data_IF_266734103287
#
_entry.id   IF_266734103287
#
_cell.length_a   1.000
_cell.length_b   1.000
_cell.length_c   1.000
_cell.angle_alpha   90.00
_cell.angle_beta   90.00
_cell.angle_gamma   90.00
#
_symmetry.space_group_name_H-M   'P 1'
#
loop_
_entity.id
_entity.type
_entity.pdbx_description
1 polymer ?
#
# COMPACT_ATOMS: atom_id res chain seq x y z
N UNK A 1 -19.65 -50.18 20.53
CA UNK A 1 -18.91 -49.57 21.82
C UNK A 1 -17.97 -48.27 21.11
N UNK A 2 -18.53 -47.20 21.36
CA UNK A 2 -17.63 -45.57 20.91
C UNK A 2 -16.47 -45.42 21.82
N UNK A 3 -15.19 -45.47 21.51
CA UNK A 3 -14.36 -44.91 22.77
C UNK A 3 -14.12 -43.56 22.00
N UNK A 4 -14.77 -42.59 23.33
CA UNK A 4 -14.64 -40.95 23.35
C UNK A 4 -13.65 -40.76 23.45
N UNK A 5 -12.49 -39.91 22.68
CA UNK A 5 -10.91 -39.45 23.64
C UNK A 5 -11.02 -37.92 23.83
N UNK A 6 -11.29 -37.49 25.02
CA UNK A 6 -11.45 -35.93 25.25
C UNK A 6 -9.99 -35.62 25.55
N UNK A 7 -9.73 -35.00 24.41
CA UNK A 7 -8.25 -34.38 24.77
C UNK A 7 -8.45 -32.69 24.84
N UNK A 8 -7.57 -32.68 26.08
CA UNK A 8 -7.27 -31.98 26.56
C UNK A 8 -6.63 -30.71 26.26
N UNK A 9 -7.04 -29.48 25.87
CA UNK A 9 -5.80 -28.69 25.12
C UNK A 9 -5.99 -27.51 26.39
N UNK A 10 -5.13 -27.46 27.40
CA UNK A 10 -3.72 -26.47 27.68
C UNK A 10 -3.72 -25.61 26.96
N UNK A 11 -4.58 -24.63 27.16
CA UNK A 11 -4.25 -23.27 26.70
C UNK A 11 -3.20 -22.64 27.51
N UNK A 12 -2.06 -22.50 26.94
CA UNK A 12 -0.92 -21.62 27.61
C UNK A 12 -1.07 -20.08 27.37
N UNK A 13 -1.44 -19.69 28.15
CA UNK A 13 -1.13 -17.84 28.07
C UNK A 13 -0.07 -17.29 28.44
N UNK A 14 0.46 -17.00 26.77
CA UNK A 14 1.72 -16.56 27.43
C UNK A 14 1.58 -14.98 27.05
N UNK A 15 1.96 -14.06 28.88
CA UNK A 15 2.00 -12.49 28.63
C UNK A 15 2.41 -12.26 27.61
N UNK A 16 1.88 -11.59 26.90
CA UNK A 16 2.54 -10.66 26.10
C UNK A 16 3.15 -9.46 27.03
N UNK A 17 4.67 -9.39 26.81
CA UNK A 17 5.06 -8.33 27.80
C UNK A 17 5.07 -6.92 26.34
N UNK A 18 4.24 -6.27 26.66
CA UNK A 18 4.32 -4.62 25.63
C UNK A 18 5.44 -3.81 26.17
N UNK A 19 6.69 -4.51 25.34
CA UNK A 19 7.63 -3.11 25.57
C UNK A 19 7.19 -2.20 24.73
N UNK A 20 6.44 -0.80 25.63
CA UNK A 20 6.42 0.16 24.84
C UNK A 20 8.03 0.18 24.64
N UNK A 21 8.09 1.35 23.83
CA UNK A 21 8.98 2.01 23.39
C UNK A 21 8.88 3.22 23.54
N UNK A 22 9.56 3.22 24.54
CA UNK A 22 9.65 4.72 25.66
C UNK A 22 10.52 5.19 25.23
N UNK A 23 10.28 6.74 24.44
CA UNK A 23 11.48 7.45 23.97
C UNK A 23 12.38 7.77 25.32
N UNK A 24 13.69 7.26 25.50
CA UNK A 24 14.51 7.37 26.67
C UNK A 24 15.08 8.51 26.05
N UNK A 25 14.84 9.54 25.22
CA UNK A 25 15.55 10.50 25.28
C UNK A 25 15.17 12.13 26.24
N UNK A 26 13.58 11.44 26.58
CA UNK A 26 12.76 12.28 27.49
C UNK A 26 12.41 11.57 28.84
N UNK A 27 12.96 10.49 28.99
CA UNK A 27 13.13 10.14 30.39
C UNK A 27 13.60 10.97 31.58
N UNK A 28 13.50 11.60 32.27
CA UNK A 28 14.40 12.30 33.31
C UNK A 28 15.09 11.14 34.21
N UNK A 29 15.14 9.74 34.27
CA UNK A 29 16.03 9.13 35.12
C UNK A 29 16.86 8.87 33.71
N UNK A 30 17.07 8.45 32.35
CA UNK A 30 17.71 8.43 30.86
C UNK A 30 18.82 9.62 30.77
N UNK A 31 18.02 10.65 31.27
CA UNK A 31 18.77 12.01 30.80
C UNK A 31 18.70 13.04 31.94
N UNK A 32 19.83 12.91 32.97
CA UNK A 32 20.36 13.68 34.22
C UNK A 32 20.08 15.21 33.97
N UNK A 33 19.99 15.35 32.64
CA UNK A 33 20.35 16.66 32.09
C UNK A 33 18.94 17.63 31.65
N UNK A 34 17.88 16.85 32.14
CA UNK A 34 16.46 17.47 31.95
C UNK A 34 16.23 17.94 33.29
N UNK A 35 16.42 17.27 34.56
CA UNK A 35 16.23 17.48 35.82
C UNK A 35 16.95 18.64 36.56
N UNK A 36 18.38 18.66 35.60
CA UNK A 36 19.49 19.56 36.49
C UNK A 36 20.76 20.40 35.25
N UNK A 37 19.61 21.20 34.91
CA UNK A 37 20.45 21.88 33.15
C UNK A 37 21.64 22.72 33.42
N UNK A 38 21.91 22.60 34.73
CA UNK A 38 23.01 23.62 35.06
C UNK A 38 24.55 22.58 35.62
N UNK A 39 24.26 21.43 35.74
CA UNK A 39 25.47 20.48 36.17
C UNK A 39 26.64 20.26 34.98
N UNK A 40 27.73 20.30 35.38
CA UNK A 40 28.51 20.35 34.17
C UNK A 40 28.70 19.34 33.28
N UNK A 41 28.84 19.37 32.36
CA UNK A 41 28.20 18.44 31.31
C UNK A 41 27.11 18.58 30.63
N UNK A 42 26.24 19.19 31.49
CA UNK A 42 24.75 19.57 30.79
C UNK A 42 24.71 21.28 29.72
N UNK A 43 25.67 21.60 30.06
CA UNK A 43 25.97 23.23 29.57
C UNK A 43 26.57 22.52 28.45
N UNK A 44 26.08 21.70 27.66
CA UNK A 44 26.96 21.48 25.81
C UNK A 44 26.28 22.85 25.29
N UNK A 45 26.94 23.99 24.96
CA UNK A 45 26.67 24.79 24.25
C UNK A 45 26.00 24.13 22.95
N UNK A 46 24.83 23.72 23.13
CA UNK A 46 23.55 23.30 21.58
C UNK A 46 23.57 24.78 21.02
N UNK A 47 24.70 25.32 21.00
CA UNK A 47 24.76 26.52 19.46
C UNK A 47 25.20 25.62 18.83
N UNK A 48 25.19 23.88 18.61
CA UNK A 48 24.90 23.54 16.71
C UNK A 48 23.16 24.05 16.95
N UNK A 49 23.23 25.08 16.00
CA UNK A 49 21.87 25.23 15.17
C UNK A 49 21.67 24.04 14.76
N UNK A 50 21.00 23.35 15.58
CA UNK A 50 19.80 22.31 14.74
C UNK A 50 18.93 23.01 13.96
N UNK A 51 19.74 22.96 12.55
CA UNK A 51 18.29 23.54 11.35
C UNK A 51 17.40 22.60 11.90
N UNK A 52 16.66 23.38 12.21
CA UNK A 52 14.90 22.88 12.38
C UNK A 52 14.55 22.56 11.23
N UNK A 53 14.94 20.74 11.40
CA UNK A 53 14.19 19.66 10.36
C UNK A 53 13.01 20.27 9.47
N UNK A 54 12.89 20.96 8.22
CA UNK A 54 11.96 21.46 7.58
C UNK A 54 10.90 20.11 7.16
N UNK A 55 9.86 20.55 8.13
CA UNK A 55 8.97 19.31 7.79
C UNK A 55 8.75 20.10 6.90
N UNK A 56 8.48 19.36 5.76
CA UNK A 56 8.22 19.13 4.15
C UNK A 56 7.16 18.28 4.14
N UNK A 57 5.66 18.74 4.23
CA UNK A 57 4.69 18.23 4.48
C UNK A 57 4.25 18.21 2.61
N UNK A 58 4.70 16.84 1.99
CA UNK A 58 4.61 16.41 0.75
C UNK A 58 3.10 15.97 0.63
N UNK A 59 2.15 16.43 0.16
CA UNK A 59 0.69 16.28 -0.12
C UNK A 59 1.07 14.85 -0.72
N UNK A 60 -0.35 13.80 -0.51
CA UNK A 60 -0.26 12.41 -0.86
C UNK A 60 -1.07 12.26 -2.21
N UNK A 61 -0.37 11.48 -2.87
CA UNK A 61 -0.88 11.03 -3.81
C UNK A 61 -1.59 9.95 -4.40
N UNK A 62 -3.16 9.57 -5.00
CA UNK A 62 -3.69 8.25 -5.09
C UNK A 62 -3.99 7.89 -6.34
N UNK A 63 -3.57 6.53 -6.87
CA UNK A 63 -4.00 5.96 -7.93
C UNK A 63 -4.88 4.94 -7.00
N UNK A 64 -5.85 4.33 -7.92
CA UNK A 64 -6.78 2.84 -8.28
C UNK A 64 -6.88 2.90 -9.34
N UNK A 65 -7.08 1.08 -9.33
CA UNK A 65 -7.05 0.15 -10.82
C UNK A 65 -8.29 -0.18 -10.52
N UNK A 66 -9.40 -0.22 -11.65
CA UNK A 66 -10.39 -1.34 -11.81
C UNK A 66 -10.22 -2.31 -13.13
N UNK A 67 -10.62 -3.67 -13.16
CA UNK A 67 -10.87 -4.17 -14.22
C UNK A 67 -11.87 -4.90 -14.14
N UNK A 68 -12.58 -5.34 -15.39
CA UNK A 68 -13.56 -6.64 -15.70
C UNK A 68 -12.75 -7.34 -16.01
N UNK A 69 -12.78 -8.67 -15.67
CA UNK A 69 -12.76 -9.88 -15.96
C UNK A 69 -13.28 -10.78 -16.89
N UNK A 70 -13.94 -10.16 -17.57
CA UNK A 70 -14.90 -10.78 -18.52
C UNK A 70 -14.33 -9.68 -20.17
N UNK A 71 -14.59 -8.83 -20.25
CA UNK A 71 -14.30 -8.36 -21.35
C UNK A 71 -12.80 -7.11 -21.70
N UNK A 72 -12.04 -7.84 -20.28
CA UNK A 72 -11.01 -7.08 -20.09
C UNK A 72 -10.47 -5.89 -19.93
N UNK A 73 -11.51 -5.07 -19.78
CA UNK A 73 -11.45 -3.27 -19.47
C UNK A 73 -11.01 -2.63 -18.22
N UNK A 74 -9.91 -2.08 -18.72
CA UNK A 74 -8.72 -1.50 -17.27
C UNK A 74 -9.58 -0.20 -17.35
N UNK A 75 -9.78 0.44 -16.01
CA UNK A 75 -9.95 1.72 -15.42
C UNK A 75 -8.83 2.05 -14.60
N UNK A 76 -8.30 3.59 -14.60
CA UNK A 76 -7.52 3.45 -13.67
C UNK A 76 -7.71 5.62 -13.73
N UNK A 77 -7.06 5.81 -12.29
CA UNK A 77 -6.59 6.69 -11.61
C UNK A 77 -5.62 7.33 -11.57
N UNK A 78 -4.94 8.33 -11.60
CA UNK A 78 -3.23 8.74 -11.03
C UNK A 78 -3.53 9.76 -10.10
N UNK A 79 -2.16 10.22 -9.63
CA UNK A 79 -1.75 11.86 -9.47
C UNK A 79 -3.24 12.21 -8.36
N UNK A 80 -4.50 11.61 -7.99
CA UNK A 80 -5.40 12.27 -7.12
C UNK A 80 -5.02 12.84 -5.80
N UNK A 81 -5.56 13.90 -5.67
CA UNK A 81 -5.00 14.70 -4.54
C UNK A 81 -6.35 14.82 -3.84
N UNK A 82 -7.60 14.54 -3.64
CA UNK A 82 -8.85 14.44 -2.73
C UNK A 82 -8.93 13.26 -2.71
N UNK A 83 -7.58 12.04 -2.28
CA UNK A 83 -7.87 11.03 -1.89
C UNK A 83 -8.65 10.09 -2.24
N UNK A 84 -8.28 8.96 -1.90
CA UNK A 84 -8.76 7.61 -2.13
C UNK A 84 -10.15 7.16 -2.93
N UNK A 85 -11.16 7.66 -1.92
CA UNK A 85 -12.31 7.86 -2.45
C UNK A 85 -12.27 8.30 -3.72
N UNK A 86 -12.09 9.38 -4.07
CA UNK A 86 -11.90 9.97 -5.01
C UNK A 86 -11.49 9.43 -6.40
N UNK A 87 -10.06 8.96 -5.80
CA UNK A 87 -9.26 8.03 -7.24
C UNK A 87 -10.08 6.81 -7.36
N UNK A 88 -10.81 6.29 -6.34
CA UNK A 88 -11.75 4.72 -7.11
C UNK A 88 -12.69 5.50 -7.90
N UNK A 89 -13.07 6.39 -7.57
CA UNK A 89 -14.35 6.89 -8.41
C UNK A 89 -14.22 7.40 -9.85
N UNK A 90 -12.75 7.96 -9.92
CA UNK A 90 -12.57 8.28 -11.31
C UNK A 90 -11.91 6.67 -11.98
N UNK A 91 -11.20 6.41 -11.21
CA UNK A 91 -10.96 4.72 -11.68
C UNK A 91 -12.11 4.09 -11.97
N UNK A 92 -13.28 3.69 -11.30
CA UNK A 92 -14.38 3.00 -11.63
C UNK A 92 -14.87 4.15 -12.88
N UNK A 93 -15.44 4.80 -13.03
CA UNK A 93 -15.77 5.90 -14.10
C UNK A 93 -14.84 5.57 -15.36
N UNK A 94 -13.47 5.29 -15.23
CA UNK A 94 -12.97 4.98 -16.57
C UNK A 94 -13.12 3.78 -16.68
N UNK A 95 -13.27 2.61 -15.85
CA UNK A 95 -13.44 1.51 -16.13
C UNK A 95 -14.89 0.82 -17.32
N UNK A 96 -15.54 2.11 -16.68
CA UNK A 96 -17.28 1.72 -17.28
C UNK A 96 -16.88 2.43 -18.71
N UNK A 97 -16.63 3.83 -19.03
CA UNK A 97 -16.37 4.57 -19.91
C UNK A 97 -15.10 3.54 -20.80
N UNK A 98 -14.31 2.49 -20.63
CA UNK A 98 -13.58 1.67 -21.58
C UNK A 98 -14.77 0.11 -21.84
N UNK A 99 -16.22 0.20 -21.13
CA UNK A 99 -16.83 -0.71 -21.73
C UNK A 99 -16.97 -1.81 -20.93
N UNK A 100 -16.59 -1.75 -19.42
CA UNK A 100 -16.29 -2.69 -18.46
C UNK A 100 -17.69 -3.18 -17.40
N UNK A 101 -18.84 -1.94 -18.04
CA UNK A 101 -20.00 -1.88 -16.75
C UNK A 101 -19.64 -1.89 -15.32
N UNK A 102 -20.74 -1.62 -14.84
CA UNK A 102 -20.66 -0.87 -13.50
C UNK A 102 -20.50 -1.77 -12.43
N UNK A 103 -19.51 -1.41 -11.07
CA UNK A 103 -19.52 -2.14 -10.15
C UNK A 103 -20.28 -1.92 -8.98
N UNK A 104 -21.22 -2.95 -8.13
CA UNK A 104 -21.24 -4.60 -8.51
C UNK A 104 -21.66 -4.59 -9.20
N UNK A 105 -21.79 -4.84 -10.38
CA UNK A 105 -22.98 -5.98 -10.84
C UNK A 105 -23.29 -6.95 -10.04
N UNK A 106 -24.66 -6.98 -9.38
CA UNK A 106 -24.90 -8.02 -8.92
C UNK A 106 -24.39 -9.56 -9.28
N UNK A 107 -24.49 -10.54 -8.39
CA UNK A 107 -24.39 -11.72 -8.38
C UNK A 107 -23.72 -12.77 -9.98
N UNK A 108 -23.52 -11.87 -11.10
CA UNK A 108 -23.45 -12.46 -12.24
C UNK A 108 -21.69 -12.01 -11.98
N UNK A 109 -20.99 -11.31 -11.64
CA UNK A 109 -19.70 -11.11 -11.86
C UNK A 109 -18.97 -10.31 -12.88
N UNK A 110 -19.73 -9.78 -13.56
CA UNK A 110 -19.40 -9.25 -15.06
C UNK A 110 -19.61 -8.04 -14.87
N UNK A 111 -18.81 -6.78 -14.11
CA UNK A 111 -18.36 -5.55 -13.98
C UNK A 111 -17.16 -4.97 -13.48
N UNK A 112 -16.84 -3.81 -13.25
CA UNK A 112 -15.39 -3.47 -13.25
C UNK A 112 -15.53 -3.43 -11.49
N UNK A 113 -14.14 -4.24 -11.11
CA UNK A 113 -14.03 -4.64 -10.00
C UNK A 113 -12.83 -3.72 -9.48
N UNK A 114 -12.92 -3.15 -7.91
CA UNK A 114 -11.37 -2.57 -7.80
C UNK A 114 -10.23 -4.22 -7.69
N UNK A 115 -9.39 -3.59 -8.03
CA UNK A 115 -7.97 -4.39 -8.18
C UNK A 115 -7.30 -4.02 -7.39
N UNK A 116 -6.88 -2.80 -7.44
CA UNK A 116 -6.21 -2.50 -6.37
C UNK A 116 -6.13 -0.49 -6.30
N UNK A 117 -5.78 -0.29 -5.24
CA UNK A 117 -5.22 1.14 -5.23
C UNK A 117 -3.87 1.29 -4.15
N UNK A 118 -3.33 2.50 -4.44
CA UNK A 118 -1.94 2.88 -3.89
C UNK A 118 -1.85 4.52 -3.77
N UNK A 119 -0.95 4.68 -2.74
CA UNK A 119 -0.55 6.21 -2.56
C UNK A 119 1.18 6.22 -2.32
N UNK A 120 1.50 7.53 -2.90
CA UNK A 120 2.99 8.02 -2.99
C UNK A 120 3.88 6.88 -3.72
N UNK A 121 3.62 6.22 -4.76
CA UNK A 121 4.58 4.76 -5.12
C UNK A 121 4.01 4.62 -6.96
N UNK A 122 4.42 3.92 -7.92
CA UNK A 122 4.13 3.35 -9.07
C UNK A 122 3.68 2.28 -8.86
N UNK A 123 2.87 1.94 -9.21
CA UNK A 123 2.05 0.48 -9.61
C UNK A 123 1.71 -0.21 -11.00
N UNK A 124 1.58 -0.94 -10.99
CA UNK A 124 1.86 -1.88 -12.39
C UNK A 124 0.43 -3.10 -12.21
N UNK A 125 -0.28 -3.25 -12.81
CA UNK A 125 -1.23 -4.31 -13.31
C UNK A 125 -1.22 -4.79 -14.71
N UNK A 126 -1.32 -6.52 -14.48
CA UNK A 126 -0.19 -7.62 -15.53
C UNK A 126 -2.01 -8.48 -15.81
N UNK A 127 -2.02 -8.48 -16.87
CA UNK A 127 -3.10 -9.71 -17.29
C UNK A 127 -3.10 -10.78 -18.33
N UNK A 128 -2.89 -12.06 -17.81
CA UNK A 128 -2.47 -13.09 -18.59
C UNK A 128 -3.54 -13.89 -19.06
N UNK A 129 -3.52 -14.78 -20.10
CA UNK A 129 -4.28 -15.52 -21.18
C UNK A 129 -5.17 -14.20 -22.20
N UNK A 130 -5.70 -15.37 -23.71
CA UNK A 130 -6.32 -14.37 -24.42
C UNK A 130 -7.86 -14.50 -24.33
N UNK A 131 -8.04 -15.42 -23.29
CA UNK A 131 -9.79 -15.66 -23.20
C UNK A 131 -10.33 -14.85 -22.71
N UNK A 132 -11.41 -14.63 -22.59
CA UNK A 132 -12.35 -13.50 -21.55
C UNK A 132 -12.71 -15.21 -20.55
N UNK A 133 -12.90 -13.78 -19.11
CA UNK A 133 -12.62 -14.85 -18.46
C UNK A 133 -12.07 -15.87 -17.45
N UNK A 134 -10.41 -16.21 -18.45
CA UNK A 134 -9.43 -16.57 -18.46
C UNK A 134 -8.56 -16.32 -18.03
N UNK A 135 -7.53 -16.14 -17.42
CA UNK A 135 -6.21 -16.25 -17.21
C UNK A 135 -6.03 -15.29 -15.74
N UNK A 136 -4.64 -15.31 -15.50
CA UNK A 136 -4.20 -14.83 -14.53
C UNK A 136 -4.45 -13.22 -14.41
N UNK A 137 -3.98 -12.66 -12.63
CA UNK A 137 -3.74 -11.37 -12.93
C UNK A 137 -2.63 -11.25 -12.06
N UNK A 138 -1.34 -10.28 -11.54
CA UNK A 138 -0.53 -9.69 -11.30
C UNK A 138 -0.80 -8.28 -11.04
N UNK A 139 -0.62 -7.70 -10.02
CA UNK A 139 -0.56 -6.38 -9.42
C UNK A 139 0.74 -6.52 -8.81
N UNK A 140 1.67 -4.63 -8.55
CA UNK A 140 2.69 -4.53 -7.69
C UNK A 140 3.06 -2.83 -7.79
N UNK A 141 3.23 -2.46 -6.07
CA UNK A 141 3.44 -1.52 -6.01
C UNK A 141 4.60 -1.16 -5.62
N UNK A 142 5.41 -0.26 -6.52
CA UNK A 142 7.06 -0.02 -5.95
C UNK A 142 7.53 1.32 -6.37
N UNK A 143 8.55 1.72 -5.47
CA UNK A 143 9.07 3.20 -6.27
C UNK A 143 9.69 3.47 -7.40
N UNK A 144 9.72 2.26 -8.37
CA UNK A 144 10.32 2.71 -9.52
C UNK A 144 9.04 1.68 -10.46
N UNK A 145 8.83 2.51 -11.58
CA UNK A 145 7.85 2.15 -12.31
C UNK A 145 7.95 0.49 -13.08
N UNK A 146 9.63 0.47 -13.42
CA UNK A 146 9.86 -0.89 -13.80
C UNK A 146 9.94 -2.12 -13.12
N UNK A 147 10.09 -1.89 -12.31
CA UNK A 147 10.42 -2.70 -10.94
C UNK A 147 8.83 -3.11 -10.11
N UNK A 148 7.61 -2.54 -11.12
CA UNK A 148 6.57 -2.22 -10.33
C UNK A 148 5.60 -3.50 -11.57
N UNK A 149 6.48 -2.58 -12.79
CA UNK A 149 5.87 -4.09 -14.32
C UNK A 149 6.63 -5.16 -13.92
N UNK A 150 7.69 -5.35 -13.57
CA UNK A 150 8.20 -6.48 -13.36
C UNK A 150 7.78 -7.45 -12.13
N UNK A 151 7.46 -6.60 -11.40
CA UNK A 151 6.99 -7.40 -9.96
C UNK A 151 5.32 -8.49 -10.80
N UNK A 152 4.68 -7.30 -11.36
CA UNK A 152 2.90 -7.74 -11.64
C UNK A 152 3.28 -8.65 -12.96
N UNK A 153 4.61 -8.81 -13.76
CA UNK A 153 4.42 -9.69 -14.56
C UNK A 153 4.73 -11.15 -14.26
N UNK A 154 5.66 -11.34 -13.22
CA UNK A 154 5.98 -12.18 -12.46
C UNK A 154 5.14 -13.13 -11.24
N UNK A 155 4.13 -11.90 -11.19
CA UNK A 155 2.82 -11.96 -9.91
C UNK A 155 1.76 -13.06 -11.18
N UNK A 156 1.28 -12.50 -12.35
CA UNK A 156 0.62 -12.59 -13.00
C UNK A 156 0.98 -14.47 -13.49
N UNK A 157 2.38 -14.38 -14.05
CA UNK A 157 2.69 -15.51 -14.54
C UNK A 157 2.56 -16.58 -13.66
N UNK A 158 2.40 -16.00 -12.38
CA UNK A 158 2.43 -18.04 -11.81
C UNK A 158 0.94 -18.67 -11.74
N UNK A 159 -0.16 -17.74 -12.55
CA UNK A 159 -1.36 -17.94 -12.51
C UNK A 159 -1.88 -18.22 -13.93
N UNK A 160 -1.39 -17.38 -15.14
CA UNK A 160 -1.04 -17.54 -16.52
C UNK A 160 -0.09 -17.26 -17.41
N UNK A 161 -0.11 -17.95 -18.32
CA UNK A 161 0.81 -17.62 -19.60
C UNK A 161 0.61 -16.44 -20.21
N UNK A 162 1.53 -16.09 -20.65
CA UNK A 162 1.26 -14.51 -22.21
C UNK A 162 0.96 -13.40 -21.36
N UNK A 163 1.02 -13.46 -20.05
CA UNK A 163 1.03 -11.84 -19.02
C UNK A 163 1.23 -11.00 -19.54
N UNK A 164 0.88 -9.59 -20.33
CA UNK A 164 0.98 -8.30 -20.86
C UNK A 164 0.40 -7.44 -19.54
N UNK A 165 1.49 -6.36 -19.43
CA UNK A 165 1.10 -4.91 -19.06
C UNK A 165 -0.28 -4.38 -19.23
N UNK A 166 -1.48 -4.14 -18.49
CA UNK A 166 -2.58 -3.19 -19.06
C UNK A 166 -2.62 -2.21 -18.43
N UNK A 167 -2.14 -1.94 -17.38
CA UNK A 167 -1.76 -0.55 -16.36
C UNK A 167 -0.33 -0.57 -15.82
N UNK A 168 0.08 0.80 -16.32
CA UNK A 168 1.68 0.84 -15.24
C UNK A 168 1.34 2.51 -14.98
N UNK A 169 1.61 3.25 -13.71
CA UNK A 169 1.77 4.46 -13.62
C UNK A 169 2.14 5.01 -12.23
N UNK A 170 2.47 6.30 -12.30
CA UNK A 170 3.05 6.73 -10.63
C UNK A 170 2.05 7.96 -10.40
N UNK A 171 1.69 7.21 -9.05
CA UNK A 171 0.65 8.62 -8.05
C UNK A 171 1.66 8.91 -6.56
N UNK A 172 2.87 9.65 -7.36
CA UNK A 172 3.25 10.55 -6.64
C UNK A 172 3.72 12.00 -6.55
N UNK A 173 3.90 12.45 -5.70
CA UNK A 173 4.65 14.40 -5.65
C UNK A 173 6.01 14.21 -6.11
N UNK A 174 6.00 15.34 -7.31
CA UNK A 174 7.54 15.39 -8.00
C UNK A 174 8.56 15.47 -7.13
N UNK A 175 8.16 15.79 -5.54
CA UNK A 175 9.45 16.01 -4.74
C UNK A 175 9.55 14.99 -3.77
N UNK A 176 9.01 14.20 -3.63
CA UNK A 176 8.86 12.61 -2.85
C UNK A 176 10.05 12.38 -2.58
N UNK A 177 10.75 11.87 -4.32
CA UNK A 177 11.81 10.93 -4.15
C UNK A 177 12.74 12.01 -3.53
N UNK A 178 12.89 13.56 -3.22
CA UNK A 178 14.31 14.32 -3.42
C UNK A 178 14.15 14.13 -1.85
N UNK A 179 13.73 13.28 -1.20
CA UNK A 179 13.63 13.52 0.92
C UNK A 179 13.38 12.09 0.69
#
# INVERSE_FOLDING_TARGET
>A
MKKIFLMLLAMQVSPFVLADGLNAINDPVMNPCIQRPHLAGCSGNNQSGGQARRVINIPSRWGAVYFNPVNRAVGYSENNTEGERSARREALASCIKAGGGQNPIARDGKGCRLKHEYRNVCAAFAVGGKEEGKGGTGWSGDDYIEKAEQKALAECSKYSNECVIKYSGCSRHPDYLRY
#
